data_IF_692755791175
#
_entry.id   IF_692755791175
#
_cell.length_a   1.000
_cell.length_b   1.000
_cell.length_c   1.000
_cell.angle_alpha   90.00
_cell.angle_beta   90.00
_cell.angle_gamma   90.00
#
_symmetry.space_group_name_H-M   'P 1'
#
loop_
_entity.id
_entity.type
_entity.pdbx_description
1 polymer ?
#
# COMPACT_ATOMS: atom_id res chain seq x y z
N UNK A 1 -4.28 63.07 -13.47
CA UNK A 1 -4.59 62.25 -14.39
C UNK A 1 -4.22 61.52 -14.71
N UNK A 2 -3.93 59.91 -13.71
CA UNK A 2 -4.82 58.97 -13.63
C UNK A 2 -3.89 57.85 -14.67
N UNK A 3 -3.85 56.42 -13.75
CA UNK A 3 -3.34 55.02 -14.42
C UNK A 3 -3.76 54.57 -15.33
N UNK A 4 -3.17 53.70 -16.13
CA UNK A 4 -3.68 52.37 -15.87
C UNK A 4 -2.37 51.38 -16.38
N UNK A 5 -2.43 50.11 -15.54
CA UNK A 5 -1.28 48.93 -15.85
C UNK A 5 -2.03 48.44 -16.86
N UNK A 6 -1.05 47.26 -17.18
CA UNK A 6 -0.15 46.50 -16.71
C UNK A 6 0.71 45.78 -17.56
N UNK A 7 1.72 45.03 -17.27
CA UNK A 7 2.42 44.08 -17.86
C UNK A 7 2.12 42.60 -17.31
N UNK A 8 2.69 41.64 -18.37
CA UNK A 8 3.15 40.26 -18.36
C UNK A 8 3.20 39.13 -19.10
N UNK A 9 4.03 38.40 -19.56
CA UNK A 9 4.34 36.97 -20.01
C UNK A 9 3.17 36.29 -19.71
N UNK A 10 2.54 35.58 -21.00
CA UNK A 10 2.72 33.60 -20.31
C UNK A 10 2.91 32.90 -21.98
N UNK A 11 3.76 32.04 -21.57
CA UNK A 11 4.17 30.87 -21.95
C UNK A 11 2.68 30.50 -22.38
N UNK A 12 2.60 29.53 -23.99
CA UNK A 12 1.94 28.76 -24.69
C UNK A 12 2.09 27.75 -23.45
N UNK A 13 1.31 27.15 -23.21
CA UNK A 13 0.88 25.98 -22.40
C UNK A 13 1.10 24.85 -23.11
N UNK A 14 1.95 24.07 -23.11
CA UNK A 14 2.81 22.53 -23.56
C UNK A 14 1.73 21.76 -23.27
N UNK A 15 0.26 21.76 -22.40
CA UNK A 15 -0.51 20.92 -22.08
C UNK A 15 -1.72 20.70 -23.14
N UNK A 16 -1.49 21.79 -23.23
CA UNK A 16 -2.79 22.04 -24.34
C UNK A 16 -2.73 20.96 -25.95
N UNK A 17 -1.41 20.49 -26.01
CA UNK A 17 -1.18 20.54 -27.54
C UNK A 17 -0.83 19.05 -27.49
N UNK A 18 -1.23 18.34 -25.96
CA UNK A 18 -0.93 16.81 -26.12
C UNK A 18 -2.27 16.02 -26.22
N UNK A 19 -3.66 16.63 -25.66
CA UNK A 19 -4.68 16.28 -25.85
C UNK A 19 -5.57 16.25 -27.09
N UNK A 20 -4.81 16.66 -28.42
CA UNK A 20 -5.72 17.12 -29.43
C UNK A 20 -5.30 15.90 -30.66
N UNK A 21 -4.51 14.48 -30.57
CA UNK A 21 -4.03 13.76 -31.59
C UNK A 21 -4.13 12.71 -30.70
N UNK A 22 -5.05 11.40 -31.77
CA UNK A 22 -5.37 9.96 -31.37
C UNK A 22 -3.92 9.24 -31.62
N UNK A 23 -2.43 9.96 -32.27
CA UNK A 23 -1.50 9.18 -31.58
C UNK A 23 -0.60 10.35 -30.10
N UNK A 24 -0.69 8.92 -29.20
CA UNK A 24 0.01 9.96 -28.78
C UNK A 24 1.57 9.45 -28.44
N UNK A 25 2.13 11.26 -28.98
CA UNK A 25 3.25 11.48 -29.31
C UNK A 25 3.82 12.35 -28.20
N UNK A 26 4.34 11.70 -27.02
CA UNK A 26 4.70 12.64 -25.88
C UNK A 26 5.39 13.05 -26.72
N UNK A 27 5.87 14.48 -25.85
CA UNK A 27 7.44 15.60 -26.98
C UNK A 27 8.34 14.31 -25.72
N UNK A 28 9.23 13.85 -26.70
CA UNK A 28 10.49 13.13 -26.32
C UNK A 28 11.51 14.11 -25.69
N UNK A 29 12.02 15.17 -24.55
CA UNK A 29 12.63 15.71 -24.06
C UNK A 29 13.67 14.92 -24.32
N UNK A 30 14.26 14.84 -25.55
CA UNK A 30 15.74 14.50 -25.80
C UNK A 30 16.85 15.28 -25.65
N UNK A 31 17.05 15.46 -24.06
CA UNK A 31 18.23 16.49 -23.56
C UNK A 31 19.38 15.29 -23.36
N UNK A 32 20.99 15.46 -24.34
CA UNK A 32 21.98 14.77 -24.46
C UNK A 32 22.04 13.39 -24.98
N UNK A 33 20.84 13.00 -25.94
CA UNK A 33 20.78 11.82 -25.83
C UNK A 33 19.84 10.75 -24.59
N UNK A 34 19.40 10.88 -23.20
CA UNK A 34 18.85 10.61 -22.47
C UNK A 34 17.18 10.91 -22.89
N UNK A 35 16.18 9.49 -22.58
CA UNK A 35 14.17 9.74 -22.91
C UNK A 35 14.37 10.27 -21.60
N UNK A 36 14.28 11.69 -21.03
CA UNK A 36 12.94 11.96 -20.24
C UNK A 36 11.95 11.23 -19.94
N UNK A 37 11.50 10.14 -19.10
CA UNK A 37 10.26 9.54 -18.70
C UNK A 37 9.64 10.35 -18.25
N UNK A 38 8.52 10.93 -18.91
CA UNK A 38 7.35 11.34 -17.73
C UNK A 38 6.62 10.66 -17.03
N UNK A 39 6.02 10.88 -15.73
CA UNK A 39 5.16 10.14 -14.71
C UNK A 39 4.04 9.82 -15.42
N UNK A 40 3.79 8.28 -15.45
CA UNK A 40 2.77 7.24 -16.22
C UNK A 40 3.18 7.32 -17.26
N UNK A 41 4.79 7.46 -18.01
CA UNK A 41 5.05 6.68 -19.15
C UNK A 41 4.89 5.32 -19.62
N UNK A 42 5.00 4.20 -18.46
CA UNK A 42 4.15 2.73 -18.41
C UNK A 42 2.79 2.57 -18.08
N UNK A 43 2.22 3.38 -17.98
CA UNK A 43 1.26 2.72 -17.41
C UNK A 43 -0.39 2.68 -18.59
N UNK A 44 -1.40 1.51 -18.75
CA UNK A 44 -1.98 1.58 -19.33
C UNK A 44 -2.97 2.48 -19.65
N UNK A 45 -3.22 2.76 -21.02
CA UNK A 45 -4.50 3.60 -21.15
C UNK A 45 -5.88 4.19 -20.45
N UNK A 46 -6.01 2.82 -20.26
CA UNK A 46 -7.46 3.11 -19.26
C UNK A 46 -7.10 3.52 -17.74
N UNK A 47 -6.04 2.93 -17.03
CA UNK A 47 -5.69 3.76 -16.02
C UNK A 47 -5.43 5.27 -16.16
N UNK A 48 -4.45 5.51 -16.86
CA UNK A 48 -4.43 7.02 -17.30
C UNK A 48 -5.79 7.59 -17.16
N UNK A 49 -6.60 7.58 -17.80
CA UNK A 49 -7.83 8.43 -17.78
C UNK A 49 -8.23 8.89 -16.46
N UNK A 50 -8.19 8.09 -15.01
CA UNK A 50 -8.08 8.86 -13.70
C UNK A 50 -6.79 8.74 -13.03
N UNK A 51 -6.32 9.41 -13.67
CA UNK A 51 -5.40 9.97 -12.75
C UNK A 51 -4.92 11.71 -13.52
N UNK A 52 -5.25 12.67 -12.50
CA UNK A 52 -5.35 14.02 -12.82
C UNK A 52 -4.01 14.72 -13.76
N UNK A 53 -4.02 15.34 -15.20
CA UNK A 53 -3.25 15.51 -15.59
C UNK A 53 -2.27 16.43 -14.57
N UNK A 54 -2.25 16.83 -14.35
CA UNK A 54 -1.61 18.06 -12.47
C UNK A 54 0.34 16.83 -12.56
N UNK A 55 -0.54 15.13 -12.61
CA UNK A 55 0.72 14.20 -11.84
C UNK A 55 1.70 13.78 -13.40
N UNK A 56 0.75 13.88 -14.32
CA UNK A 56 1.51 13.33 -15.39
C UNK A 56 3.07 14.65 -15.97
N UNK A 57 2.66 15.80 -15.98
CA UNK A 57 3.55 16.90 -15.40
C UNK A 57 4.86 16.72 -14.96
N UNK A 58 4.83 15.70 -13.86
CA UNK A 58 6.47 15.32 -13.22
C UNK A 58 7.04 14.24 -14.00
N UNK A 59 8.70 14.34 -13.45
CA UNK A 59 9.34 13.29 -14.01
C UNK A 59 8.84 12.17 -13.59
N UNK A 60 9.17 11.00 -14.13
CA UNK A 60 9.18 9.67 -13.47
C UNK A 60 10.21 9.38 -12.61
N UNK A 61 9.96 8.40 -11.35
CA UNK A 61 11.36 8.63 -10.05
C UNK A 61 11.98 7.58 -10.84
N UNK A 62 13.80 7.93 -10.37
CA UNK A 62 14.87 7.54 -11.13
C UNK A 62 14.03 5.57 -10.69
N UNK A 63 14.52 5.26 -11.94
CA UNK A 63 14.56 3.49 -12.09
C UNK A 63 15.31 2.82 -10.65
N UNK A 64 16.59 3.39 -10.54
CA UNK A 64 17.18 2.61 -9.35
C UNK A 64 16.21 2.73 -7.83
N UNK A 65 15.59 3.83 -7.72
CA UNK A 65 14.55 3.44 -6.81
C UNK A 65 13.28 2.82 -6.57
N UNK A 66 12.96 2.36 -7.75
CA UNK A 66 11.79 1.21 -7.98
C UNK A 66 12.84 -0.18 -7.78
N UNK A 67 13.94 -0.27 -8.36
CA UNK A 67 14.62 -1.50 -8.22
C UNK A 67 14.97 -1.50 -6.57
N UNK A 68 15.37 -1.14 -5.78
CA UNK A 68 15.79 -0.94 -4.27
C UNK A 68 14.40 -1.37 -3.34
N UNK A 69 13.41 -0.70 -4.15
CA UNK A 69 11.91 -0.96 -3.21
C UNK A 69 11.95 -2.56 -3.68
N UNK A 70 11.72 -2.87 -4.78
CA UNK A 70 11.42 -4.66 -4.89
C UNK A 70 12.63 -5.50 -4.23
N UNK A 71 13.84 -4.73 -3.64
CA UNK A 71 14.76 -5.35 -3.19
C UNK A 71 14.19 -6.06 -1.63
N UNK A 72 13.79 -4.60 -1.12
CA UNK A 72 13.89 -4.32 -0.05
C UNK A 72 12.13 -4.94 0.27
N UNK A 73 11.23 -5.29 -0.59
CA UNK A 73 10.03 -5.77 -0.43
C UNK A 73 10.19 -7.20 -0.54
N UNK A 74 11.05 -7.69 -1.24
CA UNK A 74 11.58 -9.24 -1.00
C UNK A 74 12.12 -9.40 -0.03
N UNK A 75 12.75 -8.53 0.71
CA UNK A 75 13.06 -9.25 2.17
C UNK A 75 12.01 -9.17 3.16
N UNK A 76 11.52 -8.14 2.94
CA UNK A 76 9.97 -8.16 4.05
C UNK A 76 9.06 -8.88 3.66
N UNK A 77 8.50 -9.39 2.62
CA UNK A 77 8.25 -10.51 2.10
C UNK A 77 8.69 -12.23 2.90
N UNK A 78 9.54 -11.96 3.34
CA UNK A 78 10.67 -13.40 3.20
C UNK A 78 10.85 -13.43 4.79
N UNK A 79 10.89 -12.31 5.34
CA UNK A 79 10.91 -12.25 6.72
C UNK A 79 9.60 -12.39 7.66
N UNK A 80 8.87 -11.94 6.75
CA UNK A 80 6.86 -11.85 7.56
C UNK A 80 6.48 -13.76 7.55
N UNK A 81 6.95 -14.14 6.27
CA UNK A 81 6.82 -15.74 6.32
C UNK A 81 7.27 -16.64 6.79
N UNK A 82 8.52 -16.02 7.10
CA UNK A 82 9.01 -17.19 8.76
C UNK A 82 8.79 -16.67 9.68
N UNK A 83 8.52 -15.42 9.97
CA UNK A 83 8.16 -14.94 11.02
C UNK A 83 6.75 -15.28 11.72
N UNK A 84 5.70 -14.99 10.70
CA UNK A 84 4.76 -15.32 10.70
C UNK A 84 4.08 -16.60 10.70
N UNK A 85 4.55 -16.97 9.60
CA UNK A 85 4.51 -19.05 9.80
C UNK A 85 5.38 -19.70 10.91
N UNK A 86 6.43 -19.10 11.59
CA UNK A 86 6.37 -20.27 12.98
C UNK A 86 5.41 -19.58 14.04
N UNK A 87 4.91 -18.74 14.34
CA UNK A 87 3.91 -18.04 15.16
C UNK A 87 2.40 -18.77 14.98
N UNK A 88 1.79 -19.36 13.76
CA UNK A 88 1.17 -20.31 13.66
C UNK A 88 1.86 -21.71 13.87
N UNK A 89 2.75 -21.99 13.15
CA UNK A 89 3.06 -23.75 13.84
C UNK A 89 3.27 -23.67 15.32
N UNK A 90 3.76 -22.69 16.04
CA UNK A 90 3.69 -22.76 17.63
C UNK A 90 2.34 -22.81 17.77
N UNK A 91 1.43 -22.21 17.53
CA UNK A 91 -0.20 -22.27 18.15
C UNK A 91 -0.81 -23.55 17.72
N UNK A 92 -0.28 -24.23 16.50
CA UNK A 92 -0.94 -25.40 15.85
C UNK A 92 -0.68 -26.50 16.68
N UNK A 93 0.77 -26.18 17.41
CA UNK A 93 1.65 -28.05 17.59
C UNK A 93 1.59 -27.41 19.86
N UNK A 94 1.44 -26.32 20.08
CA UNK A 94 1.04 -26.30 21.18
C UNK A 94 -0.49 -26.14 21.66
N UNK A 95 -1.02 -27.38 22.07
CA UNK A 95 -2.16 -26.91 22.86
C UNK A 95 -2.21 -26.26 24.12
N UNK A 96 -1.73 -26.11 24.76
CA UNK A 96 -1.60 -25.11 26.08
C UNK A 96 -1.39 -23.75 25.92
N UNK A 97 -0.98 -23.34 24.38
CA UNK A 97 -1.27 -21.68 23.92
C UNK A 97 -2.62 -21.74 23.57
N UNK A 98 -3.64 -22.53 23.25
CA UNK A 98 -4.95 -21.79 22.67
C UNK A 98 -5.53 -21.34 23.89
N UNK A 99 -5.07 -19.83 24.02
CA UNK A 99 -6.05 -19.09 25.17
C UNK A 99 -6.29 -18.14 23.95
N UNK A 100 -7.76 -17.60 24.76
CA UNK A 100 -8.50 -16.26 23.88
C UNK A 100 -7.43 -15.31 23.11
N UNK A 101 -6.34 -14.71 24.19
CA UNK A 101 -5.93 -13.76 23.96
C UNK A 101 -4.53 -13.99 22.70
N UNK A 102 -4.21 -16.06 22.94
CA UNK A 102 -3.69 -15.94 21.52
C UNK A 102 -4.48 -16.17 20.55
N UNK A 103 -5.46 -15.89 20.33
CA UNK A 103 -6.39 -16.03 18.91
C UNK A 103 -6.02 -14.29 18.56
N UNK A 104 -5.86 -13.38 19.09
CA UNK A 104 -5.40 -11.90 18.61
C UNK A 104 -4.03 -12.23 17.74
N UNK A 105 -3.45 -13.05 18.46
CA UNK A 105 -1.69 -12.85 17.81
C UNK A 105 -2.19 -13.89 16.40
N UNK A 106 -2.99 -14.93 16.27
CA UNK A 106 -3.19 -16.03 15.28
C UNK A 106 -4.02 -14.38 14.35
N UNK A 107 -4.75 -13.77 14.50
CA UNK A 107 -5.94 -13.41 13.63
C UNK A 107 -4.63 -12.01 12.95
N UNK A 108 -3.37 -11.49 14.17
CA UNK A 108 -2.23 -10.73 12.72
C UNK A 108 -1.56 -11.50 12.31
N UNK A 109 -1.36 -13.01 12.24
CA UNK A 109 -0.49 -13.64 11.27
C UNK A 109 -1.22 -13.76 10.15
N UNK A 110 -2.56 -13.90 10.33
CA UNK A 110 -3.76 -14.40 9.29
C UNK A 110 -3.41 -12.53 8.26
N UNK A 111 -3.94 -11.67 9.04
CA UNK A 111 -3.33 -10.30 8.37
C UNK A 111 -2.30 -10.03 7.61
N UNK A 112 -1.13 -10.43 8.31
CA UNK A 112 -0.04 -10.59 7.35
C UNK A 112 0.20 -11.55 6.53
N UNK A 113 -0.53 -12.33 6.08
CA UNK A 113 -0.41 -13.34 5.22
C UNK A 113 -1.35 -12.59 4.26
N UNK A 114 -2.43 -12.02 4.41
CA UNK A 114 -3.21 -11.39 2.98
C UNK A 114 -2.65 -10.06 2.70
N UNK A 115 -1.51 -9.38 3.79
CA UNK A 115 -0.57 -8.03 2.86
C UNK A 115 0.70 -8.83 2.18
N UNK A 116 0.90 -10.11 2.82
CA UNK A 116 2.08 -10.69 1.55
C UNK A 116 1.68 -11.27 0.34
N UNK A 117 0.23 -11.64 0.44
CA UNK A 117 0.06 -12.33 -0.77
C UNK A 117 -0.55 -10.84 -1.89
N UNK A 118 -0.28 -9.65 -1.55
CA UNK A 118 -0.69 -8.31 -2.37
C UNK A 118 0.94 -8.14 -2.62
N UNK A 119 1.83 -8.43 -1.82
CA UNK A 119 3.22 -7.67 -2.31
C UNK A 119 4.28 -8.22 -3.48
N UNK A 120 3.83 -9.22 -4.08
CA UNK A 120 4.27 -9.96 -5.37
C UNK A 120 3.64 -9.02 -6.65
N UNK A 121 2.42 -8.46 -6.41
CA UNK A 121 1.60 -7.63 -7.55
C UNK A 121 2.60 -6.36 -7.59
N UNK A 122 3.29 -5.63 -6.23
CA UNK A 122 3.57 -4.84 -5.82
C UNK A 122 4.64 -4.77 -6.51
N UNK A 123 5.74 -6.34 -6.14
CA UNK A 123 7.46 -6.41 -6.73
C UNK A 123 7.59 -6.27 -8.35
N UNK A 124 6.55 -6.78 -9.22
CA UNK A 124 6.26 -6.88 -10.16
C UNK A 124 6.10 -5.51 -11.11
N UNK A 125 5.35 -4.76 -10.16
CA UNK A 125 5.18 -3.02 -10.97
C UNK A 125 6.53 -2.19 -10.32
N UNK A 126 7.29 -2.93 -9.23
CA UNK A 126 8.43 -2.10 -8.96
C UNK A 126 9.35 -2.73 -10.34
N UNK A 127 9.50 -3.77 -10.98
CA UNK A 127 10.35 -4.56 -12.06
C UNK A 127 9.86 -3.93 -13.35
N UNK A 128 8.74 -3.52 -13.01
CA UNK A 128 8.39 -3.24 -14.61
C UNK A 128 8.23 -1.69 -14.86
N UNK A 129 8.22 -0.75 -13.75
CA UNK A 129 8.35 0.61 -13.36
C UNK A 129 7.21 1.37 -13.86
N UNK A 130 6.17 0.70 -13.36
CA UNK A 130 4.44 0.45 -13.84
C UNK A 130 3.92 0.03 -13.61
N UNK A 131 1.97 -0.30 -13.61
CA UNK A 131 0.82 -0.26 -12.94
C UNK A 131 0.71 -2.21 -14.08
N UNK A 132 1.31 -3.13 -14.05
CA UNK A 132 0.90 -3.90 -14.96
C UNK A 132 -0.30 -4.86 -15.01
N UNK A 133 -1.06 -4.91 -13.70
CA UNK A 133 -2.21 -5.18 -13.65
C UNK A 133 -3.53 -4.07 -13.70
N UNK A 134 -3.18 -2.80 -14.29
CA UNK A 134 -4.42 -2.01 -14.74
C UNK A 134 -5.18 -1.58 -13.63
N UNK A 135 -6.30 -0.82 -14.34
CA UNK A 135 -7.48 -0.40 -13.48
C UNK A 135 -7.97 -1.46 -12.52
N UNK A 136 -8.15 -2.63 -12.63
CA UNK A 136 -8.77 -4.23 -11.53
C UNK A 136 -7.92 -4.08 -10.63
N UNK A 137 -6.20 -4.36 -11.13
CA UNK A 137 -5.30 -4.11 -10.07
C UNK A 137 -5.03 -3.29 -9.06
N UNK A 138 -4.94 -2.18 -9.34
CA UNK A 138 -4.89 -1.22 -8.58
C UNK A 138 -5.69 -1.20 -7.36
N UNK A 139 -7.11 -0.95 -8.25
CA UNK A 139 -8.44 -0.94 -7.18
C UNK A 139 -8.55 -2.04 -6.03
N UNK A 140 -8.23 -3.53 -6.18
CA UNK A 140 -8.05 -4.69 -5.31
C UNK A 140 -6.65 -4.07 -4.54
N UNK A 141 -5.39 -3.78 -4.71
CA UNK A 141 -4.52 -3.88 -4.24
C UNK A 141 -4.61 -2.73 -3.08
N UNK A 142 -5.45 -1.56 -3.66
CA UNK A 142 -5.94 -0.54 -2.44
C UNK A 142 -6.66 -1.00 -1.74
N UNK A 143 -7.93 -1.50 -1.99
CA UNK A 143 -8.47 -2.45 -1.21
C UNK A 143 -8.16 -3.20 0.00
N UNK A 144 -7.22 -4.06 -0.62
CA UNK A 144 -6.57 -4.96 0.39
C UNK A 144 -5.69 -4.41 1.17
N UNK A 145 -5.14 -3.31 0.64
CA UNK A 145 -4.57 -2.03 1.67
C UNK A 145 -5.37 -1.58 2.97
N UNK A 146 -6.16 -0.93 2.10
CA UNK A 146 -7.43 -0.28 3.33
C UNK A 146 -8.01 -1.25 4.30
N UNK A 147 -8.02 -2.23 4.28
CA UNK A 147 -8.67 -3.13 4.98
C UNK A 147 -7.52 -4.05 5.54
N UNK A 148 -6.64 -4.40 5.41
CA UNK A 148 -5.29 -5.08 5.96
C UNK A 148 -4.99 -4.47 7.14
N UNK A 149 -4.76 -2.71 6.78
CA UNK A 149 -3.43 -1.80 7.47
C UNK A 149 -4.47 -1.60 9.14
N UNK A 150 -5.62 -1.35 8.52
CA UNK A 150 -6.24 -0.74 9.82
C UNK A 150 -6.92 -2.53 10.44
N UNK A 151 -6.66 -3.30 9.95
CA UNK A 151 -7.28 -4.44 10.68
C UNK A 151 -6.14 -5.20 11.92
N UNK A 152 -4.53 -4.97 11.09
CA UNK A 152 -3.47 -5.59 11.99
C UNK A 152 -3.32 -3.98 12.93
N UNK A 153 -3.53 -2.82 12.78
CA UNK A 153 -3.26 -1.87 14.07
C UNK A 153 -4.18 -1.95 15.06
N UNK A 154 -5.28 -2.29 14.89
CA UNK A 154 -6.46 -3.10 15.68
C UNK A 154 -6.26 -3.97 16.54
N UNK A 155 -6.06 -4.60 15.67
CA UNK A 155 -5.43 -6.07 16.84
C UNK A 155 -4.08 -6.07 17.27
N UNK A 156 -2.97 -5.07 17.34
CA UNK A 156 -1.95 -4.90 18.03
C UNK A 156 -2.92 -4.06 19.01
N UNK A 157 -3.36 -3.18 18.88
CA UNK A 157 -4.12 -2.30 19.74
C UNK A 157 -4.97 -3.28 21.15
N UNK A 158 -5.79 -4.30 20.61
CA UNK A 158 -5.94 -5.29 21.36
C UNK A 158 -5.38 -5.81 22.11
N UNK A 159 -4.43 -6.19 21.50
CA UNK A 159 -2.83 -7.44 22.10
C UNK A 159 -2.28 -6.42 23.35
N UNK A 160 -2.01 -5.44 23.04
CA UNK A 160 -1.52 -4.32 24.24
C UNK A 160 -2.37 -4.04 25.55
N UNK A 161 -3.45 -3.87 24.93
CA UNK A 161 -5.31 -4.10 26.22
C UNK A 161 -4.89 -4.92 26.68
N UNK A 162 -4.96 -6.13 26.24
CA UNK A 162 -4.71 -7.39 27.14
C UNK A 162 -3.68 -7.31 27.62
N UNK A 163 -2.17 -7.20 27.64
CA UNK A 163 -0.94 -7.38 28.15
C UNK A 163 -1.43 -6.42 29.22
N UNK A 164 -2.10 -4.90 29.09
CA UNK A 164 -2.30 -3.93 29.96
C UNK A 164 -3.34 -4.54 31.43
N UNK A 165 -4.29 -5.14 30.92
CA UNK A 165 -5.09 -6.20 31.79
C UNK A 165 -4.56 -7.16 32.60
N UNK A 166 -3.42 -8.01 32.23
CA UNK A 166 -3.16 -8.75 32.44
C UNK A 166 -1.96 -8.32 33.62
N UNK A 167 -1.33 -6.68 33.93
CA UNK A 167 -0.70 -6.43 34.31
C UNK A 167 -1.53 -5.80 35.89
N UNK A 168 -2.40 -5.18 35.44
CA UNK A 168 -3.28 -4.40 36.21
C UNK A 168 -4.01 -5.29 37.23
N UNK A 169 -4.46 -5.86 36.54
CA UNK A 169 -6.05 -6.95 37.14
C UNK A 169 -5.26 -8.61 37.53
N UNK A 170 -4.40 -9.16 38.75
CA UNK A 170 -3.33 -10.01 38.42
C UNK A 170 -4.85 -11.68 38.56
N UNK A 171 -5.59 -11.06 39.09
CA UNK A 171 -7.00 -12.11 39.58
C UNK A 171 -7.61 -12.57 37.78
N UNK A 172 -7.59 -11.34 37.57
CA UNK A 172 -9.02 -11.95 36.26
C UNK A 172 -8.44 -10.67 34.78
N UNK A 173 -7.39 -10.44 35.09
CA UNK A 173 -6.98 -9.38 33.74
C UNK A 173 -6.73 -10.05 32.31
N UNK A 174 -7.17 -11.67 32.08
CA UNK A 174 -6.92 -12.16 30.89
C UNK A 174 -8.36 -11.38 30.28
N UNK A 175 -8.27 -11.40 29.01
CA UNK A 175 -9.59 -11.48 28.19
C UNK A 175 -9.97 -12.63 27.88
N UNK A 176 -11.55 -12.73 28.21
CA UNK A 176 -12.66 -13.51 27.88
C UNK A 176 -13.23 -13.87 26.53
N UNK A 177 -13.10 -15.23 26.32
CA UNK A 177 -13.37 -15.78 24.72
C UNK A 177 -14.44 -15.09 24.09
N UNK A 178 -15.72 -14.32 24.57
CA UNK A 178 -16.55 -13.64 24.27
C UNK A 178 -16.01 -12.10 23.94
N UNK A 179 -15.26 -11.45 24.83
CA UNK A 179 -14.51 -10.00 24.71
C UNK A 179 -13.57 -10.29 23.47
N UNK A 180 -12.71 -11.40 23.32
CA UNK A 180 -11.50 -11.22 22.31
C UNK A 180 -12.69 -11.68 21.09
N UNK A 181 -13.79 -12.73 21.25
CA UNK A 181 -14.86 -12.81 19.93
C UNK A 181 -15.12 -11.75 19.40
N UNK A 182 -15.88 -10.85 20.69
CA UNK A 182 -16.25 -8.97 20.12
C UNK A 182 -15.52 -8.44 19.26
N UNK A 183 -14.20 -8.11 19.69
CA UNK A 183 -12.74 -7.30 19.06
C UNK A 183 -13.13 -7.82 17.98
N UNK A 184 -12.47 -8.84 17.80
CA UNK A 184 -12.73 -9.76 16.01
C UNK A 184 -13.71 -9.26 15.25
N UNK A 185 -15.03 -9.49 16.07
CA UNK A 185 -16.21 -9.54 15.24
C UNK A 185 -16.25 -8.17 14.68
N UNK A 186 -15.53 -6.69 15.91
CA UNK A 186 -15.78 -5.39 15.32
C UNK A 186 -14.88 -5.69 14.10
N UNK A 187 -13.97 -5.84 14.60
CA UNK A 187 -12.20 -5.74 13.40
C UNK A 187 -12.44 -5.98 12.12
N UNK A 188 -13.78 -6.95 11.97
CA UNK A 188 -13.80 -7.60 10.52
C UNK A 188 -15.43 -6.70 9.66
N UNK A 189 -16.28 -6.34 10.64
CA UNK A 189 -17.41 -6.49 10.67
C UNK A 189 -17.27 -4.47 10.08
N UNK A 190 -16.27 -4.21 10.60
CA UNK A 190 -16.48 -2.16 10.71
C UNK A 190 -15.31 -1.82 10.30
N UNK A 191 -14.56 -2.19 9.94
CA UNK A 191 -13.32 -2.07 8.59
C UNK A 191 -13.82 -2.39 7.54
#
# INVERSE_FOLDING_TARGET
MTMAASPSSSSSDPFALAQNGSEFNRPRFEYYGYEVKMNGWNTPTDYLAYVDDHWLSFEAPNPMAHYLLAILYIGFTFVSCVGNGTVIFLMMTSKGLRTPSNMLIVNLAFADFIMMAKTPIFIINCFSEGPVLGRMGCQIFGFMGAYTGPMSACTNAAIAFDRFRCITDPIDGRLGKSQVAGLLLFIYLWI
#
